data_IF_698709121972
#
_entry.id   IF_698709121972
#
_cell.length_a   1.000
_cell.length_b   1.000
_cell.length_c   1.000
_cell.angle_alpha   90.00
_cell.angle_beta   90.00
_cell.angle_gamma   90.00
#
_symmetry.space_group_name_H-M   'P 1'
#
loop_
_entity.id
_entity.type
_entity.pdbx_description
1 polymer ?
#
# COMPACT_ATOMS: atom_id res chain seq x y z
N UNK A 1 61.84 -21.33 -36.96
CA UNK A 1 61.84 -20.22 -35.73
C UNK A 1 60.48 -19.81 -35.73
N UNK A 2 60.16 -20.55 -34.65
CA UNK A 2 58.40 -19.86 -34.07
C UNK A 2 57.50 -19.20 -35.03
N UNK A 3 56.28 -18.82 -34.86
CA UNK A 3 55.38 -18.27 -34.15
C UNK A 3 53.66 -18.79 -34.40
N UNK A 4 53.17 -18.60 -33.49
CA UNK A 4 51.84 -18.31 -33.41
C UNK A 4 51.03 -19.70 -33.51
N UNK A 5 50.38 -20.33 -32.29
CA UNK A 5 49.53 -20.69 -32.14
C UNK A 5 48.01 -19.62 -32.13
N UNK A 6 46.96 -19.62 -32.81
CA UNK A 6 46.20 -18.54 -32.20
C UNK A 6 44.70 -19.88 -32.33
N UNK A 7 43.89 -19.67 -31.56
CA UNK A 7 42.78 -20.28 -31.22
C UNK A 7 42.04 -19.61 -31.83
N UNK A 8 40.84 -21.00 -32.72
CA UNK A 8 39.41 -20.02 -33.29
C UNK A 8 38.66 -19.90 -31.86
N UNK A 9 38.66 -18.35 -31.73
CA UNK A 9 37.70 -17.63 -30.37
C UNK A 9 36.69 -18.54 -30.88
N UNK A 10 36.17 -19.61 -29.71
CA UNK A 10 34.58 -19.70 -29.18
C UNK A 10 33.92 -18.37 -28.88
N UNK A 11 32.69 -18.34 -29.65
CA UNK A 11 32.39 -16.91 -29.89
C UNK A 11 31.07 -17.38 -29.55
N UNK A 12 30.65 -17.95 -28.12
CA UNK A 12 29.85 -18.54 -26.98
C UNK A 12 28.26 -17.30 -28.03
N UNK A 13 27.83 -18.13 -28.71
CA UNK A 13 25.89 -17.41 -28.93
C UNK A 13 25.45 -16.85 -27.15
N UNK A 14 25.99 -15.96 -27.16
CA UNK A 14 25.26 -15.33 -25.73
C UNK A 14 23.88 -14.88 -26.19
N UNK A 15 22.86 -15.57 -25.82
CA UNK A 15 21.56 -15.15 -25.80
C UNK A 15 21.53 -13.83 -25.06
N UNK A 16 20.31 -12.96 -26.17
CA UNK A 16 20.27 -12.07 -25.30
C UNK A 16 19.67 -12.32 -24.14
N UNK A 17 20.39 -11.68 -22.90
CA UNK A 17 19.98 -11.26 -21.75
C UNK A 17 18.89 -10.51 -21.43
N UNK A 18 17.61 -11.44 -21.59
CA UNK A 18 16.04 -11.01 -21.41
C UNK A 18 15.78 -10.12 -19.82
N UNK A 19 16.28 -8.67 -19.88
CA UNK A 19 16.31 -8.75 -18.12
C UNK A 19 14.49 -8.79 -18.24
N UNK A 20 14.52 -9.97 -17.53
CA UNK A 20 13.03 -10.73 -16.64
C UNK A 20 12.76 -8.90 -15.70
N UNK A 21 11.75 -8.42 -15.69
CA UNK A 21 11.22 -7.49 -15.03
C UNK A 21 11.54 -8.53 -13.69
N UNK A 22 11.80 -7.48 -12.38
CA UNK A 22 11.84 -8.06 -11.17
C UNK A 22 10.95 -8.54 -10.29
N UNK A 23 10.42 -9.81 -9.90
CA UNK A 23 9.52 -9.82 -9.24
C UNK A 23 9.10 -8.84 -7.88
N UNK A 24 8.00 -8.20 -8.13
CA UNK A 24 7.80 -7.17 -7.03
C UNK A 24 8.07 -5.37 -7.65
N UNK A 25 8.56 -5.22 -8.36
CA UNK A 25 8.83 -4.48 -9.22
C UNK A 25 7.21 -3.24 -9.79
N UNK A 26 6.70 -2.71 -9.07
CA UNK A 26 5.42 -1.88 -9.42
C UNK A 26 5.88 -1.52 -10.79
N UNK A 27 4.95 -1.05 -12.01
CA UNK A 27 5.30 -0.54 -13.04
C UNK A 27 4.94 0.79 -11.95
N UNK A 28 6.40 1.78 -12.14
CA UNK A 28 6.15 3.20 -11.81
C UNK A 28 4.99 3.88 -13.09
N UNK A 29 3.94 4.14 -12.68
CA UNK A 29 2.95 4.65 -13.80
C UNK A 29 3.94 5.68 -14.74
N UNK A 30 3.69 5.06 -15.78
CA UNK A 30 4.22 5.97 -17.09
C UNK A 30 4.27 7.39 -17.47
N UNK A 31 3.95 8.36 -16.27
CA UNK A 31 3.49 9.45 -16.06
C UNK A 31 4.82 10.51 -15.74
N UNK A 32 5.41 11.25 -16.69
CA UNK A 32 6.67 12.37 -16.16
C UNK A 32 6.40 12.67 -15.04
N UNK A 33 7.29 12.61 -14.03
CA UNK A 33 7.47 13.38 -12.43
C UNK A 33 6.86 14.79 -12.27
N UNK A 34 7.10 15.56 -13.86
CA UNK A 34 6.99 16.93 -13.82
C UNK A 34 5.48 16.70 -14.17
N UNK A 35 4.28 16.54 -14.72
CA UNK A 35 2.83 16.34 -14.79
C UNK A 35 2.43 16.37 -13.70
N UNK A 36 2.63 15.01 -12.63
CA UNK A 36 1.91 15.00 -11.66
C UNK A 36 2.69 16.08 -10.53
N UNK A 37 3.54 16.69 -10.58
CA UNK A 37 4.40 17.77 -9.95
C UNK A 37 3.39 18.96 -9.90
N UNK A 38 3.24 19.35 -11.40
CA UNK A 38 2.16 20.44 -11.96
C UNK A 38 1.05 19.96 -11.24
N UNK A 39 0.67 19.03 -11.34
CA UNK A 39 -1.02 18.34 -11.07
C UNK A 39 -1.38 19.23 -9.42
N UNK A 40 -0.29 18.16 -8.73
CA UNK A 40 -0.40 18.67 -7.18
C UNK A 40 -0.39 19.96 -7.20
N UNK A 41 0.82 20.94 -7.88
CA UNK A 41 0.77 22.23 -7.29
C UNK A 41 -0.37 22.66 -7.75
N UNK A 42 -1.03 22.74 -9.18
CA UNK A 42 -2.35 23.19 -9.72
C UNK A 42 -3.67 23.04 -8.03
N UNK A 43 -3.44 22.16 -7.86
CA UNK A 43 -4.71 21.54 -6.83
C UNK A 43 -4.26 22.33 -5.38
N UNK A 44 -2.77 22.90 -5.27
CA UNK A 44 -2.53 23.36 -3.92
C UNK A 44 -3.27 24.68 -4.46
N UNK A 45 -2.86 25.35 -5.53
CA UNK A 45 -3.00 26.51 -5.65
C UNK A 45 -4.71 27.01 -6.08
N UNK A 46 -5.78 26.02 -6.58
CA UNK A 46 -6.75 26.01 -6.31
C UNK A 46 -7.74 25.25 -5.13
N UNK A 47 -6.83 25.35 -4.08
CA UNK A 47 -7.38 25.30 -2.64
C UNK A 47 -7.00 26.68 -2.25
N UNK A 48 -6.39 27.83 -2.75
CA UNK A 48 -5.33 28.52 -1.94
C UNK A 48 -4.79 28.63 -1.10
N UNK A 49 -3.40 27.65 -1.80
CA UNK A 49 -2.40 27.54 -1.16
C UNK A 49 -2.36 26.13 0.35
N UNK A 50 -3.83 25.60 -0.23
CA UNK A 50 -3.90 24.29 0.80
C UNK A 50 -4.30 23.02 0.24
N UNK A 51 -3.98 21.90 -0.10
CA UNK A 51 -4.46 21.03 -0.43
C UNK A 51 -5.43 20.87 0.15
N UNK A 52 -5.75 20.74 1.54
CA UNK A 52 -6.75 20.28 2.36
C UNK A 52 -8.23 21.12 2.07
N UNK A 53 -7.80 22.06 1.77
CA UNK A 53 -9.07 22.74 1.14
C UNK A 53 -9.48 22.53 -0.21
N UNK A 54 -8.84 21.97 -1.16
CA UNK A 54 -9.05 21.74 -2.09
C UNK A 54 -9.63 20.15 -2.12
N UNK A 55 -9.56 19.46 -1.26
CA UNK A 55 -9.36 18.03 -1.03
C UNK A 55 -10.80 18.43 -0.39
N UNK A 56 -11.32 18.86 0.43
CA UNK A 56 -12.43 19.75 1.55
C UNK A 56 -13.54 20.00 0.23
N UNK A 57 -13.28 20.71 -0.65
CA UNK A 57 -14.52 21.28 -1.78
C UNK A 57 -15.01 19.92 -2.59
N UNK A 58 -13.66 19.36 -3.18
CA UNK A 58 -13.90 18.01 -3.87
C UNK A 58 -14.69 17.16 -2.91
N UNK A 59 -14.84 16.70 -1.87
CA UNK A 59 -15.73 16.38 -0.84
C UNK A 59 -17.19 16.62 -1.33
N UNK A 60 -17.16 17.71 -1.46
CA UNK A 60 -18.91 18.34 -1.38
C UNK A 60 -18.91 18.47 -3.05
N UNK A 61 -18.18 18.53 -3.78
CA UNK A 61 -18.82 19.15 -4.91
C UNK A 61 -18.87 17.45 -6.02
N UNK A 62 -17.90 16.90 -5.89
CA UNK A 62 -17.80 15.61 -6.40
C UNK A 62 -17.33 14.24 -5.76
N UNK A 63 -18.25 14.00 -4.78
CA UNK A 63 -18.37 13.07 -3.38
C UNK A 63 -17.80 11.64 -4.22
N UNK A 64 -18.18 11.56 -5.26
CA UNK A 64 -17.64 9.76 -5.81
C UNK A 64 -16.59 10.12 -6.00
N UNK A 65 -15.89 10.95 -6.55
CA UNK A 65 -14.52 10.96 -7.52
C UNK A 65 -13.56 11.06 -5.53
N UNK A 66 -14.09 11.80 -4.54
CA UNK A 66 -13.61 11.70 -3.57
C UNK A 66 -13.49 10.74 -2.85
N UNK A 67 -14.47 9.58 -2.92
CA UNK A 67 -14.42 8.60 -2.11
C UNK A 67 -13.62 7.28 -2.95
N UNK A 68 -13.34 7.29 -4.08
CA UNK A 68 -12.26 6.95 -4.97
C UNK A 68 -11.51 6.79 -3.90
N UNK A 69 -10.94 8.34 -4.11
CA UNK A 69 -9.25 8.90 -2.89
C UNK A 69 -9.37 7.77 -2.13
N UNK A 70 -10.35 7.81 -1.38
CA UNK A 70 -10.42 7.47 0.00
C UNK A 70 -9.87 5.95 0.00
N UNK A 71 -10.48 5.09 -1.02
CA UNK A 71 -10.34 3.83 -1.19
C UNK A 71 -9.16 3.49 -1.33
N UNK A 72 -8.31 4.42 -2.29
CA UNK A 72 -6.83 4.23 -2.19
C UNK A 72 -5.76 4.77 -1.37
N UNK A 73 -5.72 5.36 -0.21
CA UNK A 73 -5.43 5.93 0.60
C UNK A 73 -5.29 5.04 1.90
N UNK A 74 -6.44 4.26 2.01
CA UNK A 74 -6.87 3.37 3.15
C UNK A 74 -6.44 2.57 2.58
N UNK A 75 -5.30 1.29 3.17
CA UNK A 75 -4.70 0.16 3.22
C UNK A 75 -5.56 -0.91 3.12
N UNK A 76 -5.59 -1.12 2.37
CA UNK A 76 -6.43 -2.31 1.55
C UNK A 76 -6.06 -4.11 1.77
N UNK A 77 -4.98 -3.95 2.95
CA UNK A 77 -4.43 -5.09 3.17
C UNK A 77 -3.95 -4.45 4.98
N UNK A 78 -4.34 -5.66 5.48
CA UNK A 78 -3.91 -5.15 7.11
C UNK A 78 -2.66 -5.73 7.19
N UNK A 79 -1.71 -5.29 6.50
CA UNK A 79 -0.19 -6.04 7.44
C UNK A 79 0.17 -5.27 8.46
N UNK A 80 1.12 -6.56 8.95
CA UNK A 80 1.87 -5.98 10.14
C UNK A 80 3.08 -5.24 9.91
N UNK A 81 3.45 -4.32 10.97
CA UNK A 81 4.33 -3.25 10.75
C UNK A 81 4.98 -3.81 9.37
N UNK A 82 5.65 -2.46 8.49
CA UNK A 82 7.17 -3.28 7.66
C UNK A 82 6.72 -4.32 6.52
N UNK A 83 5.31 -4.43 6.56
CA UNK A 83 5.38 -6.08 5.70
C UNK A 83 5.03 -7.25 6.27
N UNK A 84 5.21 -7.24 7.61
CA UNK A 84 5.31 -8.31 8.29
C UNK A 84 4.14 -9.15 8.71
N UNK A 85 3.92 -10.30 8.89
CA UNK A 85 2.45 -10.87 9.08
C UNK A 85 2.24 -10.14 10.45
N UNK A 86 0.81 -10.01 10.22
CA UNK A 86 -0.22 -9.21 11.35
C UNK A 86 -0.46 -10.31 12.86
N UNK A 87 0.31 -9.46 13.71
CA UNK A 87 0.51 -10.37 14.83
C UNK A 87 -0.59 -10.01 15.88
N UNK A 88 -1.48 -11.14 15.99
CA UNK A 88 -3.29 -10.54 16.81
C UNK A 88 -2.53 -11.04 18.18
N UNK A 89 -2.61 -10.42 19.18
CA UNK A 89 -2.76 -10.54 20.79
C UNK A 89 -4.10 -10.43 21.22
N UNK A 90 -4.99 -11.20 21.76
CA UNK A 90 -6.70 -11.10 22.14
C UNK A 90 -6.53 -11.35 23.77
N UNK A 91 -6.26 -10.24 24.41
CA UNK A 91 -6.69 -10.56 26.19
C UNK A 91 -8.44 -10.77 26.59
N UNK A 92 -8.74 -11.96 26.55
CA UNK A 92 -10.01 -12.48 27.38
C UNK A 92 -9.52 -12.52 28.80
N UNK A 93 -10.70 -11.24 29.11
CA UNK A 93 -10.91 -11.11 30.73
C UNK A 93 -12.22 -11.15 31.33
N UNK A 94 -12.55 -13.06 32.17
CA UNK A 94 -13.50 -13.51 32.45
C UNK A 94 -14.12 -12.18 33.82
N UNK A 95 -14.87 -11.47 33.72
CA UNK A 95 -15.47 -10.99 35.19
C UNK A 95 -16.62 -12.10 35.86
N UNK A 96 -16.78 -13.00 37.24
CA UNK A 96 -17.18 -13.74 37.48
C UNK A 96 -18.60 -12.66 37.58
N UNK A 97 -19.75 -12.71 36.92
CA UNK A 97 -21.26 -12.03 37.16
C UNK A 97 -21.48 -12.74 38.97
N UNK A 98 -21.37 -11.92 40.32
CA UNK A 98 -21.78 -12.28 41.19
C UNK A 98 -23.30 -12.47 41.30
N UNK A 99 -23.59 -13.61 40.67
CA UNK A 99 -25.27 -14.21 40.86
C UNK A 99 -25.81 -13.73 42.42
N UNK A 100 -26.28 -13.25 42.52
CA UNK A 100 -27.54 -12.53 43.40
C UNK A 100 -28.63 -13.76 43.84
N UNK A 101 -28.31 -14.98 44.09
CA UNK A 101 -29.01 -16.43 44.98
C UNK A 101 -29.78 -15.82 45.67
N UNK A 102 -30.22 -15.21 45.28
CA UNK A 102 -32.22 -14.54 46.03
C UNK A 102 -33.10 -16.07 46.51
N UNK A 103 -32.56 -16.63 47.61
CA UNK A 103 -33.17 -17.38 48.06
C UNK A 103 -34.66 -16.84 47.95
N UNK A 104 -35.64 -16.99 46.87
CA UNK A 104 -37.33 -17.20 47.18
C UNK A 104 -37.71 -18.27 47.97
N UNK A 105 -37.41 -18.51 49.46
CA UNK A 105 -38.08 -19.21 50.39
C UNK A 105 -39.88 -18.67 50.26
N UNK A 106 -40.21 -19.13 49.70
CA UNK A 106 -41.94 -19.37 49.85
C UNK A 106 -42.18 -20.31 50.51
N UNK A 107 -42.38 -19.90 52.16
CA UNK A 107 -43.38 -20.34 52.84
C UNK A 107 -44.69 -20.91 52.24
N UNK A 108 -44.65 -22.16 52.17
CA UNK A 108 -46.52 -22.49 52.71
C UNK A 108 -45.87 -23.76 53.77
#
# INVERSE_FOLDING_TARGET
MTRSKLAKSGLASRRPINIAKRPGEQPASAESPIIRDAIIQAAVEAGGGDMVAYLKKQAETHPSAFLTLLGKVLPMQLTGGKGEPVNLEFSVRFIAAEQEISGENRRT
#
